data_IF_195566681055
#
_entry.id   IF_195566681055
#
_cell.length_a   1.000
_cell.length_b   1.000
_cell.length_c   1.000
_cell.angle_alpha   90.00
_cell.angle_beta   90.00
_cell.angle_gamma   90.00
#
_symmetry.space_group_name_H-M   'P 1'
#
loop_
_entity.id
_entity.type
_entity.pdbx_description
1 polymer ?
#
# COMPACT_ATOMS: atom_id res chain seq x y z
N UNK A 1 -12.34 30.43 12.58
CA UNK A 1 -12.20 29.37 11.56
C UNK A 1 -11.40 28.88 10.85
N UNK A 2 -10.39 27.74 11.13
CA UNK A 2 -9.16 27.07 11.13
C UNK A 2 -9.26 26.46 9.79
N UNK A 3 -9.08 27.31 8.55
CA UNK A 3 -9.23 26.43 7.09
C UNK A 3 -7.26 26.39 7.10
N UNK A 4 -7.43 24.90 6.64
CA UNK A 4 -5.66 24.05 6.18
C UNK A 4 -6.04 23.72 4.94
N UNK A 5 -5.20 24.10 3.61
CA UNK A 5 -4.47 23.45 2.43
C UNK A 5 -4.21 22.08 2.94
N UNK A 6 -4.58 21.05 3.10
CA UNK A 6 -3.48 19.85 2.81
C UNK A 6 -2.85 18.91 1.37
N UNK A 7 -1.52 18.82 1.62
CA UNK A 7 -1.65 18.04 -0.03
C UNK A 7 -1.67 16.85 0.96
N UNK A 8 -2.37 16.01 0.07
CA UNK A 8 -2.07 14.14 0.51
C UNK A 8 -1.84 13.06 -0.72
N UNK A 9 -1.78 12.34 -0.11
CA UNK A 9 -1.34 11.08 -1.56
C UNK A 9 -2.76 9.83 -0.33
N UNK A 10 -3.19 9.14 -1.52
CA UNK A 10 -4.25 8.19 -1.10
C UNK A 10 -3.06 6.73 -1.15
N UNK A 11 -3.49 5.90 -0.76
CA UNK A 11 -3.15 4.29 -0.54
C UNK A 11 -3.12 4.02 -1.88
N UNK A 12 -2.08 3.52 -2.40
CA UNK A 12 -1.82 2.43 -3.64
C UNK A 12 -1.36 1.56 -3.40
N UNK A 13 -1.47 0.51 -4.25
CA UNK A 13 -0.76 -0.55 -4.64
C UNK A 13 0.43 -0.34 -5.68
N UNK A 14 1.42 -0.38 -5.28
CA UNK A 14 3.01 -0.46 -6.27
C UNK A 14 3.71 -1.62 -6.16
N UNK A 15 3.67 -2.26 -7.73
CA UNK A 15 4.38 -3.59 -7.19
C UNK A 15 4.22 -4.96 -5.91
N UNK A 16 2.91 -4.54 -5.74
CA UNK A 16 2.50 -5.77 -4.56
C UNK A 16 2.79 -4.94 -3.46
N UNK A 17 3.51 -3.70 -2.97
CA UNK A 17 3.72 -3.27 -2.02
C UNK A 17 2.80 -2.02 -1.65
N UNK A 18 1.99 -1.29 -0.12
CA UNK A 18 0.84 -0.82 0.07
C UNK A 18 2.12 0.98 0.04
N UNK A 19 1.63 1.65 -0.52
CA UNK A 19 2.60 2.77 -1.16
C UNK A 19 1.47 4.42 -0.84
N UNK A 20 1.95 5.13 0.05
CA UNK A 20 1.29 6.31 0.12
C UNK A 20 1.80 7.46 -0.85
N UNK A 21 3.07 7.59 -1.57
CA UNK A 21 3.90 8.20 -2.62
C UNK A 21 3.36 8.56 -3.56
N UNK A 22 2.00 8.09 -3.89
CA UNK A 22 1.49 8.47 -5.49
C UNK A 22 1.18 9.97 -5.80
N UNK A 23 0.53 10.43 -6.27
CA UNK A 23 -0.79 11.35 -7.03
C UNK A 23 -0.79 12.00 -5.80
N UNK A 24 -0.41 13.38 -5.76
CA UNK A 24 -0.80 14.28 -4.73
C UNK A 24 -2.26 15.25 -5.24
N UNK A 25 -3.36 15.03 -3.92
CA UNK A 25 -4.65 16.06 -4.02
C UNK A 25 -4.65 17.31 -3.21
N UNK A 26 -4.77 17.93 -3.28
CA UNK A 26 -4.91 19.69 -2.87
C UNK A 26 -6.51 19.52 -1.77
N UNK A 27 -6.63 19.16 -0.90
CA UNK A 27 -7.72 19.65 0.01
C UNK A 27 -8.30 20.70 1.00
N UNK A 28 -8.94 21.16 0.99
CA UNK A 28 -9.23 22.52 2.21
C UNK A 28 -10.10 21.93 2.94
N UNK A 29 -9.38 22.07 4.30
CA UNK A 29 -10.48 21.42 5.47
C UNK A 29 -10.46 22.55 6.80
N UNK A 30 -10.88 22.39 7.45
CA UNK A 30 -11.71 23.29 8.40
C UNK A 30 -11.01 22.41 9.76
N UNK A 31 -9.87 22.61 10.94
CA UNK A 31 -10.15 22.12 11.74
C UNK A 31 -8.81 23.11 12.87
N UNK A 32 -8.95 22.61 13.97
CA UNK A 32 -8.29 23.53 15.11
C UNK A 32 -6.74 22.07 15.32
N UNK A 33 -7.21 21.30 14.53
CA UNK A 33 -5.95 20.05 15.36
C UNK A 33 -4.54 20.55 14.52
N UNK A 34 -3.62 20.52 15.11
CA UNK A 34 -2.14 20.54 14.38
C UNK A 34 -2.20 18.74 13.87
N UNK A 35 -1.78 19.53 12.61
CA UNK A 35 -1.46 18.23 11.27
C UNK A 35 -0.39 18.91 10.82
N UNK A 36 0.28 17.86 10.75
CA UNK A 36 2.14 17.79 10.58
C UNK A 36 2.35 16.54 9.08
N UNK A 37 3.30 17.25 8.97
CA UNK A 37 3.88 16.20 7.33
C UNK A 37 3.57 14.91 7.53
N UNK A 38 3.26 13.95 6.86
CA UNK A 38 3.51 12.42 7.23
C UNK A 38 2.53 11.68 7.99
N UNK A 39 1.49 12.79 8.73
CA UNK A 39 0.32 12.18 9.35
C UNK A 39 -0.66 11.51 8.73
N UNK A 40 -1.09 10.74 9.18
CA UNK A 40 -2.55 10.00 8.25
C UNK A 40 -3.57 10.68 9.03
N UNK A 41 -4.70 11.11 7.67
CA UNK A 41 -5.84 11.58 8.49
C UNK A 41 -6.73 11.17 7.68
N UNK A 42 -8.05 11.16 8.08
CA UNK A 42 -9.32 10.79 7.48
C UNK A 42 -10.28 11.83 7.13
N UNK A 43 -10.46 11.93 6.15
CA UNK A 43 -11.16 13.09 5.57
C UNK A 43 -12.53 12.29 5.07
N UNK A 44 -13.74 13.25 4.58
CA UNK A 44 -15.45 12.79 4.32
C UNK A 44 -15.26 13.67 3.02
N UNK A 45 -16.02 12.88 1.97
CA UNK A 45 -16.47 13.94 0.66
C UNK A 45 -18.07 14.43 1.40
N UNK A 46 -18.20 15.58 0.85
CA UNK A 46 -19.69 15.65 1.60
C UNK A 46 -20.48 15.51 1.13
N UNK A 47 -21.79 15.57 1.64
CA UNK A 47 -23.28 14.86 1.49
C UNK A 47 -23.87 14.56 -0.01
N UNK A 48 -23.55 16.25 -0.10
CA UNK A 48 -23.82 16.18 -1.99
C UNK A 48 -22.84 15.73 -2.96
N UNK A 49 -22.27 14.91 -2.75
CA UNK A 49 -21.42 14.00 -3.86
C UNK A 49 -21.48 12.89 -4.04
N UNK A 50 -22.50 12.29 -4.92
CA UNK A 50 -23.21 11.18 -4.82
C UNK A 50 -22.21 10.03 -5.32
N UNK A 51 -20.86 10.16 -6.04
CA UNK A 51 -20.68 9.12 -6.86
C UNK A 51 -18.70 9.05 -5.98
N UNK A 52 -18.95 9.10 -5.21
CA UNK A 52 -17.27 8.67 -4.21
C UNK A 52 -17.71 8.29 -2.68
N UNK A 53 -16.29 7.66 -2.60
CA UNK A 53 -16.54 7.41 -1.00
C UNK A 53 -16.36 8.41 -0.31
N UNK A 54 -17.30 7.97 1.28
CA UNK A 54 -17.61 9.28 1.73
C UNK A 54 -16.45 9.25 3.21
N UNK A 55 -15.62 8.43 2.87
CA UNK A 55 -14.36 8.35 4.19
C UNK A 55 -13.38 7.91 3.34
N UNK A 56 -12.07 8.53 3.42
CA UNK A 56 -11.20 7.96 2.99
C UNK A 56 -9.47 8.34 3.99
N UNK A 57 -8.78 7.74 4.38
CA UNK A 57 -7.41 7.75 5.01
C UNK A 57 -6.47 7.98 3.93
N UNK A 58 -5.49 9.21 4.55
CA UNK A 58 -4.98 9.65 3.15
C UNK A 58 -4.03 9.95 4.24
N UNK A 59 -2.24 9.74 3.61
CA UNK A 59 -1.06 10.67 4.28
C UNK A 59 -0.88 11.88 3.68
N UNK A 60 -0.53 12.72 4.92
CA UNK A 60 -0.32 14.09 4.55
C UNK A 60 0.79 14.49 4.24
N UNK A 61 1.27 15.03 2.81
CA UNK A 61 2.33 15.46 2.25
C UNK A 61 2.53 17.27 2.58
N UNK A 62 2.13 17.59 2.71
CA UNK A 62 2.09 19.30 2.61
C UNK A 62 1.27 19.79 4.04
N UNK A 63 1.59 20.52 4.47
CA UNK A 63 0.04 21.44 5.01
C UNK A 63 0.14 23.26 5.23
N UNK A 64 -0.67 23.52 4.94
CA UNK A 64 -0.35 24.88 4.97
C UNK A 64 -1.54 25.37 5.86
N UNK A 65 -1.16 25.91 7.03
CA UNK A 65 -2.08 26.69 8.27
C UNK A 65 -2.48 28.12 7.44
N UNK A 66 -3.71 28.06 8.44
CA UNK A 66 -4.16 29.65 7.90
C UNK A 66 -4.49 29.88 6.23
N UNK A 67 -4.88 29.10 5.75
CA UNK A 67 -4.75 29.05 4.84
C UNK A 67 -5.99 30.67 4.43
N UNK A 68 -5.83 31.66 4.06
CA UNK A 68 -6.41 32.54 2.90
C UNK A 68 -6.36 32.95 1.83
N UNK A 69 -5.06 33.07 1.41
CA UNK A 69 -4.70 34.06 0.13
C UNK A 69 -3.51 32.87 -0.50
N UNK A 70 -3.54 32.95 -2.03
CA UNK A 70 -2.77 31.72 -2.70
C UNK A 70 -1.30 32.81 -2.57
N UNK A 71 -0.50 32.16 -2.03
CA UNK A 71 1.02 32.97 -2.74
C UNK A 71 1.46 31.80 -3.55
N UNK A 72 3.16 32.70 -4.04
CA UNK A 72 3.79 31.94 -4.92
C UNK A 72 3.56 31.00 -4.84
N UNK A 73 4.29 30.40 -3.86
CA UNK A 73 4.34 28.86 -3.01
C UNK A 73 3.22 27.87 -2.80
N UNK A 74 2.15 28.39 -2.45
CA UNK A 74 1.31 27.74 -2.76
C UNK A 74 0.54 27.41 -3.85
N UNK A 75 0.45 28.40 -4.46
CA UNK A 75 0.82 28.01 -6.02
C UNK A 75 1.61 26.42 -6.45
N UNK A 76 2.64 27.03 -6.78
CA UNK A 76 3.37 25.77 -6.56
C UNK A 76 2.81 24.99 -5.90
N UNK A 77 2.44 24.59 -4.85
CA UNK A 77 2.39 23.35 -3.74
C UNK A 77 1.13 22.99 -5.13
N UNK A 78 0.07 23.44 -5.26
CA UNK A 78 -1.31 23.10 -6.01
C UNK A 78 -1.17 22.49 -7.51
N UNK A 79 0.43 23.17 -7.91
CA UNK A 79 0.45 22.44 -9.45
C UNK A 79 0.80 21.93 -9.65
N UNK A 80 1.87 21.28 -8.65
CA UNK A 80 1.71 19.41 -8.14
C UNK A 80 0.87 18.87 -8.08
N UNK A 81 -0.58 18.82 -7.55
CA UNK A 81 -1.62 18.06 -7.47
C UNK A 81 -1.90 17.71 -8.80
N UNK A 82 -3.06 17.02 -8.79
CA UNK A 82 -3.75 15.78 -9.96
C UNK A 82 -4.69 17.68 -10.40
N UNK A 83 -5.50 17.92 -9.40
CA UNK A 83 -6.39 19.28 -9.81
C UNK A 83 -6.31 20.22 -8.61
N UNK A 84 -7.18 21.30 -8.70
CA UNK A 84 -7.30 22.38 -8.04
C UNK A 84 -8.03 21.88 -6.89
N UNK A 85 -7.76 22.44 -5.57
CA UNK A 85 -7.95 22.03 -4.43
C UNK A 85 -9.50 22.34 -4.15
N UNK A 86 -10.04 20.79 -3.48
CA UNK A 86 -11.70 21.01 -3.62
C UNK A 86 -11.46 20.71 -1.55
N UNK A 87 -13.23 20.97 -1.47
CA UNK A 87 -13.53 21.05 -0.09
C UNK A 87 -13.25 19.30 0.43
N UNK A 88 -12.84 19.05 1.90
CA UNK A 88 -12.96 18.23 2.53
C UNK A 88 -13.41 18.29 3.88
N UNK A 89 -14.26 17.31 4.71
CA UNK A 89 -14.54 17.25 5.98
C UNK A 89 -13.33 16.49 6.52
N UNK A 90 -12.90 17.40 7.50
CA UNK A 90 -12.03 16.52 8.61
C UNK A 90 -12.32 15.74 9.77
N UNK A 91 -12.47 14.74 9.50
CA UNK A 91 -12.74 13.35 10.64
C UNK A 91 -12.28 13.30 11.52
N UNK A 92 -10.79 12.99 11.59
CA UNK A 92 -9.62 12.77 12.75
C UNK A 92 -8.28 12.47 12.10
N UNK A 93 -7.41 12.58 12.88
CA UNK A 93 -6.14 11.97 12.62
C UNK A 93 -6.14 10.12 12.94
N UNK A 94 -5.58 9.36 11.86
CA UNK A 94 -5.64 7.89 12.20
C UNK A 94 -4.14 7.96 12.76
N UNK A 95 -3.97 6.50 13.47
CA UNK A 95 -2.74 5.54 13.64
C UNK A 95 -2.64 4.24 13.01
N UNK A 96 -2.06 4.42 12.03
CA UNK A 96 -2.00 3.55 11.63
C UNK A 96 -0.77 2.52 11.88
N UNK A 97 -0.41 2.34 13.01
CA UNK A 97 0.83 1.47 13.25
C UNK A 97 0.58 0.23 13.57
N UNK A 98 -0.69 -0.10 13.74
CA UNK A 98 -0.97 -1.75 13.99
C UNK A 98 -1.61 -1.96 12.82
N UNK A 99 -1.77 -0.88 11.94
CA UNK A 99 -2.48 -1.93 10.08
C UNK A 99 -1.02 -1.73 9.75
N UNK A 100 -0.06 -1.52 9.87
CA UNK A 100 1.23 -1.46 8.80
C UNK A 100 1.77 -3.26 9.43
N UNK A 101 1.84 -3.19 10.46
CA UNK A 101 2.02 -3.88 11.41
C UNK A 101 1.60 -5.64 11.12
N UNK A 102 0.22 -5.31 10.92
CA UNK A 102 -0.87 -6.28 10.72
C UNK A 102 -0.28 -6.67 9.36
N UNK A 103 0.06 -5.90 8.28
CA UNK A 103 0.12 -6.09 6.81
C UNK A 103 1.79 -6.56 7.01
N UNK A 104 2.26 -6.32 7.65
CA UNK A 104 3.95 -7.20 7.58
C UNK A 104 3.75 -8.31 8.03
N UNK A 105 3.00 -8.57 8.86
CA UNK A 105 2.34 -10.07 9.62
C UNK A 105 2.45 -10.79 8.38
N UNK A 106 0.98 -10.48 8.09
CA UNK A 106 0.36 -11.03 6.44
C UNK A 106 1.16 -11.26 5.45
N UNK A 107 2.17 -10.54 5.03
CA UNK A 107 3.38 -10.82 4.30
C UNK A 107 4.28 -11.96 4.04
N UNK A 108 4.65 -11.53 5.97
CA UNK A 108 5.93 -12.88 6.17
C UNK A 108 4.93 -14.28 6.21
N UNK A 109 3.77 -14.52 6.44
CA UNK A 109 2.74 -15.20 6.37
C UNK A 109 2.74 -16.26 5.27
N UNK A 110 2.42 -15.20 4.19
CA UNK A 110 2.29 -15.30 2.78
C UNK A 110 3.94 -15.85 2.51
N UNK A 111 4.74 -15.40 2.36
CA UNK A 111 6.21 -15.43 2.20
C UNK A 111 6.50 -16.92 2.71
N UNK A 112 6.39 -17.29 3.82
CA UNK A 112 6.99 -18.29 4.40
C UNK A 112 6.26 -19.58 3.90
N UNK A 113 4.91 -19.18 3.83
CA UNK A 113 3.93 -20.29 3.01
C UNK A 113 4.21 -20.73 1.85
N UNK A 114 4.91 -20.37 1.17
CA UNK A 114 4.94 -19.77 -0.03
C UNK A 114 6.18 -20.76 -0.34
N UNK A 115 7.37 -20.45 0.06
CA UNK A 115 8.27 -21.27 0.37
C UNK A 115 8.28 -22.86 0.80
N UNK A 116 7.22 -23.29 2.17
CA UNK A 116 6.84 -24.13 2.34
C UNK A 116 6.22 -24.56 1.62
N UNK A 117 5.37 -24.52 0.82
CA UNK A 117 4.44 -25.44 -0.76
C UNK A 117 5.75 -25.65 -1.54
N UNK A 118 6.30 -24.55 -1.83
CA UNK A 118 7.33 -24.65 -2.90
C UNK A 118 8.27 -26.36 -2.45
N UNK A 119 9.02 -26.14 -1.65
CA UNK A 119 9.93 -27.26 -0.91
C UNK A 119 8.77 -28.59 -1.09
N UNK A 120 8.14 -28.22 -0.34
CA UNK A 120 6.68 -29.79 -0.52
C UNK A 120 6.52 -30.05 -1.80
N UNK A 121 6.31 -29.57 -2.66
CA UNK A 121 6.18 -29.70 -4.21
C UNK A 121 7.13 -30.69 -4.73
N UNK A 122 8.42 -29.73 -4.31
CA UNK A 122 9.87 -30.34 -5.02
C UNK A 122 10.17 -31.64 -4.05
N UNK A 123 9.96 -32.07 -2.90
CA UNK A 123 10.23 -33.23 -2.03
C UNK A 123 8.70 -34.39 -2.94
N UNK A 124 7.76 -34.12 -2.64
CA UNK A 124 6.59 -34.80 -4.01
C UNK A 124 6.88 -35.64 -4.77
N UNK A 125 7.38 -34.50 -5.66
CA UNK A 125 7.87 -34.69 -7.45
C UNK A 125 9.38 -35.26 -7.14
N UNK A 126 10.05 -35.53 -6.41
CA UNK A 126 11.61 -36.44 -5.82
C UNK A 126 11.17 -37.70 -5.33
N UNK A 127 10.44 -37.70 -4.77
CA UNK A 127 9.73 -38.90 -3.81
C UNK A 127 9.05 -39.81 -5.44
N UNK A 128 8.21 -39.04 -5.95
CA UNK A 128 7.45 -40.06 -7.27
C UNK A 128 8.77 -40.22 -8.08
N UNK A 129 9.36 -39.87 -8.26
CA UNK A 129 10.55 -40.11 -9.38
C UNK A 129 11.41 -41.36 -8.95
N UNK A 130 11.45 -41.15 -7.87
CA UNK A 130 12.24 -42.42 -6.90
C UNK A 130 11.71 -43.64 -7.02
N UNK A 131 9.90 -43.34 -6.60
CA UNK A 131 9.00 -44.58 -6.65
C UNK A 131 9.06 -45.01 -8.31
N UNK A 132 8.95 -44.11 -9.48
CA UNK A 132 8.71 -44.70 -10.43
C UNK A 132 9.58 -45.57 -10.94
N UNK A 133 11.26 -44.95 -10.33
CA UNK A 133 12.36 -46.25 -10.60
C UNK A 133 12.26 -47.26 -10.16
N UNK A 134 11.15 -47.26 -9.18
CA UNK A 134 11.84 -49.03 -8.66
C UNK A 134 11.03 -49.75 -9.51
N UNK A 135 9.82 -49.40 -10.53
CA UNK A 135 9.56 -50.09 -11.60
C UNK A 135 9.54 -49.90 -12.81
N UNK A 136 10.44 -49.39 -13.16
CA UNK A 136 11.20 -48.73 -14.45
C UNK A 136 12.32 -48.53 -14.52
N UNK A 137 13.03 -49.53 -15.14
CA UNK A 137 14.55 -49.58 -15.34
C UNK A 137 15.32 -47.64 -15.89
N UNK A 138 14.62 -47.63 -17.14
CA UNK A 138 14.70 -46.26 -17.57
C UNK A 138 15.01 -45.25 -16.99
N UNK A 139 13.63 -44.98 -16.60
CA UNK A 139 13.77 -44.15 -15.23
C UNK A 139 14.97 -43.93 -14.11
N UNK A 140 15.12 -45.15 -13.31
CA UNK A 140 16.36 -45.14 -12.86
C UNK A 140 17.44 -44.73 -13.19
N UNK A 141 18.00 -45.11 -14.45
CA UNK A 141 19.15 -45.29 -15.23
C UNK A 141 19.05 -43.60 -15.11
N UNK A 142 18.23 -42.61 -15.65
CA UNK A 142 18.14 -41.19 -15.64
C UNK A 142 18.60 -40.39 -14.21
N UNK A 143 17.55 -40.88 -13.08
CA UNK A 143 17.78 -40.80 -12.03
C UNK A 143 19.17 -40.50 -11.45
N UNK A 144 19.52 -42.05 -11.69
CA UNK A 144 21.24 -42.46 -11.53
C UNK A 144 22.16 -41.27 -12.25
N UNK A 145 21.45 -40.55 -13.48
CA UNK A 145 22.81 -40.13 -14.22
C UNK A 145 22.79 -38.95 -13.25
N UNK A 146 21.59 -37.98 -13.34
CA UNK A 146 20.67 -36.63 -12.93
C UNK A 146 21.38 -36.47 -11.61
N UNK A 147 21.62 -37.86 -10.08
CA UNK A 147 22.35 -37.74 -9.35
C UNK A 147 23.76 -37.19 -8.93
N UNK A 148 24.48 -37.87 -10.09
CA UNK A 148 26.01 -37.90 -10.89
C UNK A 148 25.89 -36.35 -11.14
N UNK A 149 25.33 -36.07 -11.59
CA UNK A 149 25.16 -34.53 -12.45
C UNK A 149 25.29 -33.32 -11.13
N UNK A 150 24.75 -33.71 -9.97
CA UNK A 150 24.87 -32.67 -8.86
C UNK A 150 25.88 -32.40 -7.80
#
# INVERSE_FOLDING_TARGET
MCKKLVIVSYAEVDEGELSFNGKRYAYIINTQKQIKKNDFICLGDPLFNEDRNLLSTVRVREVVNNYSKETEEIEDLIAKCVRAPRDKIFVGKADLADYFAEIDKRQKVADLTAKIEKRFKEAEKEALYRKLAETDPEMKALLAELDSLK
#
